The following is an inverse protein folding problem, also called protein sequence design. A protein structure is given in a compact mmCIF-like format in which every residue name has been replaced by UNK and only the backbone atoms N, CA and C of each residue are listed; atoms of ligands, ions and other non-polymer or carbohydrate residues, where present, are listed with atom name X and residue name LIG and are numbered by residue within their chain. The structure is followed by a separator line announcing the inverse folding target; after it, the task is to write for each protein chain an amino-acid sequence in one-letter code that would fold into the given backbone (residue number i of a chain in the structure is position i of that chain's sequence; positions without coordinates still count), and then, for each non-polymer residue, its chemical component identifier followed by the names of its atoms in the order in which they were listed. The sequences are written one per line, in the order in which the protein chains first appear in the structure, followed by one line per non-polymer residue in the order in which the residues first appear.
data_IF_564293362703
#
_entry.id   IF_564293362703
#
_cell.length_a   1.000
_cell.length_b   1.000
_cell.length_c   1.000
_cell.angle_alpha   90.00
_cell.angle_beta   90.00
_cell.angle_gamma   90.00
#
_symmetry.space_group_name_H-M   'P 1'
#
loop_
_entity.id
_entity.type
_entity.pdbx_description
1 polymer ?
#
# COMPACT_ATOMS: atom_id res chain seq x y z
N UNK A 1 -15.20 15.39 21.96
CA UNK A 1 -13.92 13.99 21.61
C UNK A 1 -15.24 12.95 20.96
N UNK A 2 -14.43 12.74 19.80
CA UNK A 2 -15.03 11.62 19.28
C UNK A 2 -14.25 10.27 19.34
N UNK A 3 -15.24 9.60 19.77
CA UNK A 3 -14.94 7.99 20.09
C UNK A 3 -14.67 7.20 19.23
N UNK A 4 -15.68 7.44 18.44
CA UNK A 4 -15.70 6.39 17.24
C UNK A 4 -14.49 6.80 16.02
N UNK A 5 -13.95 8.13 16.10
CA UNK A 5 -12.68 8.50 15.25
C UNK A 5 -11.36 7.59 15.90
N UNK A 6 -11.25 7.90 17.53
CA UNK A 6 -10.58 7.42 18.09
C UNK A 6 -10.28 5.64 18.16
N UNK A 7 -11.48 5.09 17.81
CA UNK A 7 -11.64 3.40 17.30
C UNK A 7 -11.16 3.12 16.36
N UNK A 8 -11.22 3.88 15.47
CA UNK A 8 -11.11 3.76 13.76
C UNK A 8 -9.26 4.14 13.94
N UNK A 9 -8.52 4.46 14.84
CA UNK A 9 -7.40 5.02 14.51
C UNK A 9 -6.67 4.09 14.63
N UNK A 10 -5.61 4.69 13.53
CA UNK A 10 -4.17 4.07 12.97
C UNK A 10 -3.11 4.42 13.51
N UNK A 11 -2.07 4.02 13.47
CA UNK A 11 -0.63 4.57 13.59
C UNK A 11 0.25 3.73 12.58
N UNK A 12 1.14 4.51 12.53
CA UNK A 12 2.56 4.17 11.83
C UNK A 12 3.92 4.26 11.77
N UNK A 13 4.92 3.40 11.91
CA UNK A 13 5.95 3.30 12.15
C UNK A 13 7.41 2.89 11.44
N UNK A 14 8.24 3.23 11.46
CA UNK A 14 9.43 2.56 11.02
C UNK A 14 9.69 0.95 10.96
N UNK A 15 9.42 0.41 10.11
CA UNK A 15 9.71 -1.37 9.66
C UNK A 15 11.03 -1.34 10.54
N UNK A 16 11.16 -2.65 11.12
CA UNK A 16 12.73 -2.94 11.85
C UNK A 16 12.68 -4.16 11.37
N UNK A 17 13.59 -4.74 11.34
CA UNK A 17 14.50 -6.29 11.19
C UNK A 17 13.66 -7.04 11.36
N UNK A 18 13.05 -7.28 13.05
CA UNK A 18 12.06 -8.16 13.34
C UNK A 18 10.16 -7.94 11.93
N UNK A 19 10.22 -6.77 10.82
CA UNK A 19 8.86 -6.91 10.69
C UNK A 19 9.31 -7.55 9.33
N UNK A 20 10.38 -8.17 8.89
CA UNK A 20 10.50 -8.89 7.61
C UNK A 20 9.56 -9.75 7.22
N UNK A 21 9.54 -10.92 7.83
CA UNK A 21 8.74 -11.40 7.99
C UNK A 21 7.39 -11.31 7.61
N UNK A 22 7.35 -10.83 8.89
CA UNK A 22 5.60 -10.11 8.66
C UNK A 22 5.10 -9.41 7.61
N UNK A 23 6.09 -8.42 6.80
CA UNK A 23 6.08 -8.48 5.87
C UNK A 23 5.34 -9.00 4.22
N UNK A 24 6.53 -9.86 4.20
CA UNK A 24 6.43 -11.08 3.18
C UNK A 24 5.01 -11.68 3.53
N UNK A 25 4.69 -12.09 4.34
CA UNK A 25 3.20 -12.59 4.70
C UNK A 25 1.70 -12.03 4.61
N UNK A 26 2.54 -10.58 4.73
CA UNK A 26 0.83 -9.60 4.39
C UNK A 26 1.15 -9.38 2.89
N UNK A 27 2.45 -9.34 2.43
CA UNK A 27 2.30 -9.49 0.72
C UNK A 27 1.57 -10.45 0.21
N UNK A 28 1.51 -11.22 0.33
CA UNK A 28 1.07 -12.84 0.23
C UNK A 28 -0.55 -12.87 0.67
N UNK A 29 -0.58 -12.38 1.66
CA UNK A 29 -2.22 -12.60 2.21
C UNK A 29 -2.92 -11.53 1.31
N UNK A 30 -2.59 -10.76 0.45
CA UNK A 30 -3.14 -9.27 -0.02
C UNK A 30 -3.20 -9.33 -1.42
N UNK A 31 -2.32 -10.19 -1.86
CA UNK A 31 -1.66 -10.41 -3.11
C UNK A 31 -2.01 -11.62 -4.20
N UNK A 32 -1.71 -12.66 -3.14
CA UNK A 32 -1.45 -13.96 -3.74
C UNK A 32 -2.56 -14.09 -5.03
N UNK A 33 -3.39 -13.49 -4.86
CA UNK A 33 -4.48 -14.04 -6.15
C UNK A 33 -4.49 -13.48 -7.37
N UNK A 34 -4.10 -12.03 -7.16
CA UNK A 34 -3.59 -11.34 -8.72
C UNK A 34 -2.52 -11.89 -8.79
N UNK A 35 -1.21 -11.95 -7.94
CA UNK A 35 0.18 -12.31 -8.79
C UNK A 35 -0.20 -13.56 -9.22
N UNK A 36 -0.91 -14.73 -8.87
CA UNK A 36 -1.23 -15.99 -9.34
C UNK A 36 -1.75 -15.65 -10.72
N UNK A 37 -2.92 -14.89 -10.78
CA UNK A 37 -3.74 -14.63 -11.95
C UNK A 37 -2.53 -14.43 -13.29
N UNK A 38 -2.24 -13.40 -12.78
CA UNK A 38 -1.25 -12.62 -13.83
C UNK A 38 -0.10 -13.06 -14.21
N UNK A 39 1.26 -13.62 -13.45
CA UNK A 39 2.49 -13.96 -13.30
C UNK A 39 2.62 -15.71 -12.89
N UNK A 40 1.78 -16.48 -12.53
CA UNK A 40 1.56 -17.41 -11.35
C UNK A 40 2.69 -17.12 -10.16
N UNK A 41 2.32 -17.89 -9.49
CA UNK A 41 2.88 -17.71 -7.77
C UNK A 41 4.38 -18.89 -7.54
N UNK A 42 5.21 -18.17 -7.66
CA UNK A 42 6.86 -18.82 -7.48
C UNK A 42 7.32 -17.87 -5.74
N UNK A 43 7.33 -18.75 -4.82
CA UNK A 43 7.42 -18.56 -3.63
C UNK A 43 8.94 -17.60 -3.44
N UNK A 44 9.74 -18.22 -4.24
CA UNK A 44 11.28 -18.30 -4.35
C UNK A 44 11.11 -16.96 -4.81
N UNK A 45 10.75 -16.66 -6.36
CA UNK A 45 10.73 -15.50 -6.62
C UNK A 45 10.04 -14.11 -6.01
N UNK A 46 9.09 -14.43 -5.18
CA UNK A 46 8.25 -13.44 -4.74
C UNK A 46 9.11 -13.56 -3.21
N UNK A 47 9.80 -13.85 -2.80
CA UNK A 47 11.16 -13.95 -1.65
C UNK A 47 12.31 -13.20 -2.31
N UNK A 48 12.91 -13.43 -3.22
CA UNK A 48 13.76 -12.13 -4.09
C UNK A 48 13.58 -10.99 -4.43
N UNK A 49 12.73 -10.85 -4.35
CA UNK A 49 11.42 -9.37 -4.99
C UNK A 49 11.80 -8.77 -3.50
N UNK A 50 11.17 -9.37 -2.49
CA UNK A 50 10.84 -8.98 -0.83
C UNK A 50 12.30 -8.37 -0.50
N UNK A 51 13.43 -9.25 -0.77
CA UNK A 51 14.60 -8.89 -0.06
C UNK A 51 15.05 -7.89 -0.87
N UNK A 52 14.67 -7.61 -2.14
CA UNK A 52 15.05 -6.20 -3.23
C UNK A 52 14.68 -4.99 -2.63
N UNK A 53 13.18 -4.97 -2.66
CA UNK A 53 12.52 -4.18 -2.15
C UNK A 53 12.64 -3.51 -0.50
N UNK A 54 12.87 -4.69 0.07
CA UNK A 54 13.78 -4.09 1.43
C UNK A 54 14.75 -3.73 1.53
N UNK A 55 15.63 -4.26 0.72
CA UNK A 55 17.07 -3.27 0.22
C UNK A 55 17.05 -1.76 0.37
N UNK A 56 16.14 -1.40 -0.40
CA UNK A 56 15.99 -0.40 -1.45
C UNK A 56 15.36 0.55 -0.72
N UNK A 57 14.05 0.45 0.01
CA UNK A 57 13.62 1.03 1.13
C UNK A 57 12.44 0.63 1.70
N UNK A 58 12.83 0.70 3.17
CA UNK A 58 11.93 -0.09 4.01
C UNK A 58 10.44 0.36 4.28
N UNK A 59 9.34 -0.19 3.72
CA UNK A 59 7.84 0.47 4.13
C UNK A 59 7.40 1.19 5.93
N UNK A 60 6.45 1.46 5.89
CA UNK A 60 6.06 1.81 7.22
C UNK A 60 5.09 1.00 7.94
N UNK A 61 4.98 0.50 8.91
CA UNK A 61 3.73 -0.52 9.29
C UNK A 61 3.08 0.07 9.99
N UNK A 62 1.79 -0.14 9.41
CA UNK A 62 0.57 0.42 10.07
C UNK A 62 0.34 -0.67 11.08
N UNK A 63 -0.14 0.08 12.23
CA UNK A 63 -0.38 -0.63 13.81
C UNK A 63 -1.82 -0.18 13.98
N UNK A 64 -2.73 -1.29 14.47
CA UNK A 64 -3.97 -0.93 14.60
C UNK A 64 -4.07 -1.51 16.59
N UNK A 65 -4.62 -0.98 17.38
CA UNK A 65 -4.49 -1.01 18.52
C UNK A 65 -3.58 -1.82 19.14
N UNK A 66 -2.27 -1.75 18.46
CA UNK A 66 -0.54 -1.86 18.78
C UNK A 66 -0.61 -3.24 18.68
N UNK A 67 -1.39 -3.55 17.30
CA UNK A 67 -0.94 -4.70 16.13
C UNK A 67 -0.54 -4.19 14.99
N UNK A 68 0.92 -4.86 14.68
CA UNK A 68 0.81 -4.58 12.96
C UNK A 68 0.11 -5.29 12.25
N UNK A 69 -0.98 -4.46 11.27
CA UNK A 69 -2.18 -4.83 10.74
C UNK A 69 -1.55 -4.95 9.27
N UNK A 70 -0.89 -4.12 8.59
CA UNK A 70 -0.70 -3.07 7.08
C UNK A 70 0.88 -2.90 6.98
N UNK A 71 1.02 -2.08 6.04
CA UNK A 71 1.90 -1.50 5.31
C UNK A 71 1.61 -0.52 4.55
N UNK A 72 2.71 0.63 4.42
CA UNK A 72 2.64 1.39 3.51
C UNK A 72 3.60 2.24 3.21
N UNK A 73 3.91 2.64 1.86
CA UNK A 73 5.48 2.84 1.49
C UNK A 73 4.62 4.49 0.41
N UNK A 74 5.32 5.42 0.58
CA UNK A 74 5.12 7.03 0.23
C UNK A 74 6.72 7.08 -0.50
N UNK A 75 7.24 6.74 -0.91
CA UNK A 75 8.09 7.29 -1.69
C UNK A 75 8.82 8.48 -2.58
N UNK A 76 9.49 9.24 -2.32
CA UNK A 76 9.85 10.74 -2.56
C UNK A 76 10.61 10.30 -4.26
N UNK A 77 10.56 10.80 -4.86
CA UNK A 77 10.88 10.74 -6.39
C UNK A 77 11.10 12.06 -6.93
N UNK A 78 11.46 13.04 -6.30
CA UNK A 78 11.62 14.64 -6.39
C UNK A 78 10.61 15.35 -6.60
N UNK A 79 9.85 15.31 -8.22
CA UNK A 79 9.04 15.99 -8.29
C UNK A 79 7.68 15.30 -7.94
N UNK A 80 7.52 14.04 -7.72
CA UNK A 80 6.35 13.09 -7.61
C UNK A 80 6.66 12.34 -6.23
N UNK A 81 5.61 11.99 -5.68
CA UNK A 81 5.68 10.51 -4.66
C UNK A 81 4.93 9.71 -5.37
N UNK A 82 5.82 8.42 -5.06
CA UNK A 82 5.45 6.77 -5.58
C UNK A 82 4.77 6.46 -4.26
N UNK A 83 3.58 6.14 -4.80
CA UNK A 83 2.73 5.15 -3.31
C UNK A 83 2.39 3.73 -3.58
N UNK A 84 2.50 3.35 -2.86
CA UNK A 84 3.39 1.76 -2.87
C UNK A 84 3.21 0.76 -1.87
N UNK A 85 3.36 -0.87 -1.93
CA UNK A 85 3.52 -1.23 -1.04
C UNK A 85 2.06 -1.28 0.32
N UNK A 86 1.16 -1.08 -0.40
CA UNK A 86 -0.25 -0.75 0.72
C UNK A 86 -1.08 -1.66 0.94
N UNK A 87 -0.73 -2.63 1.49
CA UNK A 87 -1.56 -3.90 1.80
C UNK A 87 -2.22 -3.62 3.53
N UNK A 88 -3.33 -3.90 3.86
CA UNK A 88 -3.79 -4.94 4.70
C UNK A 88 -4.13 -6.28 5.29
N UNK A 89 -4.39 -6.71 6.11
CA UNK A 89 -4.83 -7.81 6.49
C UNK A 89 -5.80 -8.15 6.15
N UNK A 90 -6.87 -8.96 5.43
CA UNK A 90 -8.04 -9.51 5.31
C UNK A 90 -8.83 -8.80 6.19
N UNK A 91 -8.60 -9.49 7.71
CA UNK A 91 -9.23 -9.28 8.69
C UNK A 91 -9.53 -7.49 8.41
N UNK A 92 -8.54 -6.22 8.29
CA UNK A 92 -8.73 -5.26 8.71
C UNK A 92 -9.58 -4.65 7.37
N UNK A 93 -9.91 -5.16 6.50
CA UNK A 93 -10.83 -4.59 5.01
C UNK A 93 -11.93 -3.97 5.72
N UNK A 94 -12.56 -3.11 4.49
CA UNK A 94 -14.22 -2.95 5.13
C UNK A 94 -14.33 -1.76 6.50
N UNK A 95 -12.94 -1.55 7.11
CA UNK A 95 -13.48 -0.70 8.11
C UNK A 95 -12.52 0.72 7.96
N UNK A 96 -12.51 1.02 6.97
CA UNK A 96 -12.07 2.54 6.93
C UNK A 96 -10.59 2.79 7.25
N UNK A 97 -9.76 2.18 7.35
CA UNK A 97 -8.52 1.98 7.84
C UNK A 97 -7.35 2.48 6.52
N UNK A 98 -7.86 1.49 5.57
CA UNK A 98 -7.35 1.90 4.06
C UNK A 98 -7.37 3.39 3.85
N UNK A 99 -8.65 3.96 3.61
CA UNK A 99 -9.33 4.97 3.22
C UNK A 99 -8.33 5.99 4.38
N UNK A 100 -8.16 5.95 5.59
CA UNK A 100 -7.69 6.91 6.45
C UNK A 100 -6.27 6.96 6.47
N UNK A 101 -5.30 5.82 6.05
CA UNK A 101 -4.05 5.83 5.25
C UNK A 101 -3.82 7.09 4.09
N UNK A 102 -4.61 6.25 3.28
CA UNK A 102 -4.59 6.93 1.77
C UNK A 102 -4.74 8.65 2.04
N UNK A 103 -5.72 9.01 2.85
CA UNK A 103 -5.83 10.48 3.11
C UNK A 103 -4.63 10.90 4.02
N UNK A 104 -4.18 10.33 5.07
CA UNK A 104 -2.95 10.88 5.16
C UNK A 104 -2.03 11.24 4.62
N UNK A 105 -1.59 10.27 3.63
CA UNK A 105 0.17 10.42 2.71
C UNK A 105 -0.95 11.59 1.22
N UNK A 106 -1.76 11.33 1.14
CA UNK A 106 -2.26 12.36 0.06
C UNK A 106 -2.45 13.87 1.09
N UNK A 107 -2.55 13.98 1.95
CA UNK A 107 -2.52 15.30 2.58
C UNK A 107 -1.14 16.24 2.79
N UNK A 108 0.20 14.81 2.92
CA UNK A 108 1.25 15.38 3.12
C UNK A 108 1.13 15.28 1.30
N UNK A 109 1.42 14.78 0.57
CA UNK A 109 2.06 15.08 -0.86
C UNK A 109 1.17 16.59 -1.49
N UNK A 110 0.06 16.86 -0.85
CA UNK A 110 -0.79 18.18 -1.34
C UNK A 110 0.03 19.44 -0.24
N UNK A 111 0.07 18.91 0.77
CA UNK A 111 1.24 19.93 1.62
C UNK A 111 2.44 20.29 0.86
N UNK A 112 3.03 19.30 0.03
CA UNK A 112 4.54 19.45 -1.14
C UNK A 112 4.07 19.99 -2.20
N UNK A 113 2.64 20.14 -2.22
CA UNK A 113 2.34 20.26 -3.97
C UNK A 113 3.20 19.47 -4.45
N UNK A 114 2.80 18.22 -4.83
CA UNK A 114 3.32 17.28 -5.51
C UNK A 114 2.46 16.51 -5.48
N UNK A 115 2.43 15.69 -6.99
CA UNK A 115 0.91 14.65 -7.43
C UNK A 115 2.19 13.36 -6.99
N UNK A 116 1.32 12.36 -7.20
CA UNK A 116 1.32 10.91 -6.60
C UNK A 116 0.93 9.79 -8.10
N UNK A 117 1.62 9.36 -7.46
CA UNK A 117 1.89 8.03 -9.25
C UNK A 117 1.48 6.66 -8.40
N UNK A 118 1.04 6.03 -9.01
CA UNK A 118 0.98 4.59 -8.14
C UNK A 118 0.52 3.31 -9.32
N UNK A 119 0.78 1.86 -8.90
CA UNK A 119 -0.30 1.09 -10.19
C UNK A 119 -0.15 0.36 -9.57
N UNK A 120 -1.00 -0.54 -9.57
CA UNK A 120 -1.47 -2.11 -9.24
C UNK A 120 -1.74 -3.24 -10.43
N UNK A 121 -2.12 -4.39 -10.02
CA UNK A 121 -2.09 -5.67 -10.59
C UNK A 121 -3.39 -5.76 -11.08
N UNK A 122 -3.80 -5.98 -12.59
CA UNK A 122 -4.76 -6.10 -13.28
C UNK A 122 -5.65 -7.52 -12.29
N UNK A 123 -6.95 -7.40 -12.04
CA UNK A 123 -7.91 -7.82 -11.55
C UNK A 123 -7.77 -7.68 -9.91
N UNK A 124 -7.10 -6.42 -9.30
CA UNK A 124 -6.94 -6.14 -8.19
C UNK A 124 -7.90 -5.22 -7.84
N UNK A 125 -9.02 -5.46 -7.03
CA UNK A 125 -10.32 -4.45 -6.78
C UNK A 125 -9.70 -2.96 -6.57
N UNK A 126 -8.53 -2.69 -5.93
CA UNK A 126 -7.77 -1.40 -4.91
C UNK A 126 -8.58 -0.29 -5.84
N UNK A 127 -8.64 -0.24 -7.33
CA UNK A 127 -8.34 0.52 -8.04
C UNK A 127 -9.55 1.16 -7.84
N UNK A 128 -10.94 0.56 -7.28
CA UNK A 128 -12.01 1.78 -7.27
C UNK A 128 -11.81 2.46 -5.96
N UNK A 129 -11.12 2.52 -5.00
CA UNK A 129 -10.52 2.71 -4.06
C UNK A 129 -9.51 4.12 -4.22
N UNK A 130 -8.94 3.77 -5.02
CA UNK A 130 -8.01 5.00 -5.84
C UNK A 130 -8.86 6.55 -6.68
N UNK A 131 -9.89 5.46 -7.36
CA UNK A 131 -10.78 6.35 -8.05
C UNK A 131 -11.45 7.51 -7.20
N UNK A 132 -12.25 6.64 -6.27
CA UNK A 132 -12.57 8.00 -5.19
C UNK A 132 -11.84 9.26 -4.74
N UNK A 133 -10.44 8.67 -4.75
CA UNK A 133 -9.70 9.50 -4.29
C UNK A 133 -8.63 10.51 -5.16
N UNK A 134 -9.12 10.74 -6.14
CA UNK A 134 -9.40 11.56 -7.00
C UNK A 134 -7.95 11.11 -8.08
N UNK A 135 -7.71 9.68 -7.97
CA UNK A 135 -6.44 8.89 -9.17
C UNK A 135 -6.94 9.08 -10.59
N UNK A 136 -6.49 8.86 -11.51
CA UNK A 136 -7.19 8.87 -12.69
C UNK A 136 -6.12 7.84 -13.22
N UNK A 137 -6.60 7.31 -14.30
CA UNK A 137 -5.76 6.05 -14.92
C UNK A 137 -5.58 6.46 -16.17
N UNK A 138 -3.96 6.57 -16.33
CA UNK A 138 -3.26 7.10 -17.44
C UNK A 138 -2.66 6.12 -18.81
N UNK A 139 -2.60 4.98 -18.16
CA UNK A 139 -1.70 3.85 -18.72
C UNK A 139 -2.48 2.56 -18.11
N UNK A 140 -2.61 1.59 -19.20
CA UNK A 140 -2.45 0.02 -18.25
C UNK A 140 -2.43 -0.88 -19.73
N UNK A 141 -1.87 -1.74 -19.43
CA UNK A 141 -1.10 -3.07 -20.32
C UNK A 141 -2.03 -4.43 -19.83
N UNK A 142 -2.10 -5.50 -20.43
CA UNK A 142 -1.85 -6.69 -19.59
C UNK A 142 -1.61 -7.10 -18.06
N UNK A 143 -1.08 -6.26 -17.87
CA UNK A 143 -0.44 -6.89 -16.15
C UNK A 143 -0.82 -5.82 -15.32
N UNK A 144 -1.00 -4.30 -15.68
CA UNK A 144 -0.95 -3.13 -14.54
C UNK A 144 -1.80 -2.38 -15.25
N UNK A 145 -2.08 -1.73 -13.90
CA UNK A 145 -2.97 -0.31 -13.99
C UNK A 145 -1.91 1.07 -13.29
N UNK A 146 -1.96 1.47 -13.91
CA UNK A 146 -1.22 3.08 -13.93
C UNK A 146 -1.84 4.29 -13.70
N UNK A 147 -1.80 4.54 -12.66
CA UNK A 147 -2.42 5.79 -12.04
C UNK A 147 -1.86 7.14 -11.11
N UNK A 148 -2.27 8.16 -11.76
CA UNK A 148 -1.68 9.46 -11.42
C UNK A 148 -2.83 10.46 -10.35
N UNK A 149 -2.52 11.50 -9.58
CA UNK A 149 -2.80 12.42 -8.83
C UNK A 149 -2.54 13.34 -8.85
N UNK A 150 -3.42 14.08 -9.19
CA UNK A 150 -2.33 15.89 -9.38
C UNK A 150 -2.52 16.74 -7.89
#
# INVERSE_FOLDING_TARGET
MDMVKAALSHSTRAAQSSDYEFLFELKKAAEYEPIKAVFGWDDQIQRDIHAEEWAEERPEIIEYQGKAIGSVLLQDKGDHFYFCRFFLLPEYHGKGIGSQVLTDCLAHADKLSKPVELCYLQGNRVGELYLRFGFEITSQNDQFVYMWRK
#
